data_IF_679585404680
#
_entry.id   IF_679585404680
#
_cell.length_a   1.000
_cell.length_b   1.000
_cell.length_c   1.000
_cell.angle_alpha   90.00
_cell.angle_beta   90.00
_cell.angle_gamma   90.00
#
_symmetry.space_group_name_H-M   'P 1'
#
loop_
_entity.id
_entity.type
_entity.pdbx_description
1 polymer ?
#
# COMPACT_ATOMS: atom_id res chain seq x y z
N UNK A 1 -2.67 0.88 -10.94
CA UNK A 1 -1.83 -0.85 -10.80
C UNK A 1 -1.93 -1.26 -9.70
N UNK A 2 -2.22 -1.93 -8.29
CA UNK A 2 -2.17 -2.33 -7.47
C UNK A 2 -0.40 -3.04 -7.42
N UNK A 3 0.51 -1.95 -6.35
CA UNK A 3 1.64 -2.49 -5.70
C UNK A 3 1.35 -3.43 -4.69
N UNK A 4 2.38 -4.12 -4.97
CA UNK A 4 2.25 -5.15 -3.66
C UNK A 4 4.44 -5.27 -3.20
N UNK A 5 4.51 -4.59 -1.68
CA UNK A 5 5.49 -4.79 -1.50
C UNK A 5 5.61 -5.36 0.25
N UNK A 6 6.39 -6.48 0.70
CA UNK A 6 6.86 -6.53 1.73
C UNK A 6 8.12 -6.48 1.78
N UNK A 7 8.70 -5.39 2.39
CA UNK A 7 9.75 -5.47 2.97
C UNK A 7 9.87 -3.95 3.33
N UNK A 8 10.74 -3.84 4.41
CA UNK A 8 10.73 -2.87 5.85
C UNK A 8 10.31 -1.46 5.40
N UNK A 9 9.71 -0.69 6.18
CA UNK A 9 9.94 0.84 6.14
C UNK A 9 11.47 1.71 5.95
N UNK A 10 11.83 1.52 4.64
CA UNK A 10 12.76 2.45 3.99
C UNK A 10 11.52 3.65 3.84
N UNK A 11 12.19 4.61 5.31
CA UNK A 11 12.26 6.23 5.08
C UNK A 11 11.27 6.65 3.89
N UNK A 12 10.10 6.59 4.36
CA UNK A 12 8.45 7.40 4.19
C UNK A 12 8.77 8.50 2.90
N UNK A 13 9.86 8.93 2.88
CA UNK A 13 10.94 9.95 2.20
C UNK A 13 10.28 10.26 0.71
N UNK A 14 10.42 8.65 0.12
CA UNK A 14 10.32 8.30 -1.07
C UNK A 14 8.68 7.75 -1.59
N UNK A 15 7.90 7.65 -1.03
CA UNK A 15 6.69 6.86 -1.08
C UNK A 15 5.79 7.95 -1.90
N UNK A 16 6.09 8.86 -2.22
CA UNK A 16 4.65 9.48 -3.45
C UNK A 16 6.20 9.14 -4.84
N UNK A 17 7.25 9.42 -4.81
CA UNK A 17 7.75 9.38 -6.10
C UNK A 17 7.47 7.55 -6.62
N UNK A 18 7.64 6.76 -5.62
CA UNK A 18 7.56 5.55 -6.09
C UNK A 18 6.10 4.88 -6.47
N UNK A 19 5.14 5.97 -5.85
CA UNK A 19 3.83 5.83 -6.34
C UNK A 19 3.34 6.14 -7.49
N UNK A 20 4.09 7.48 -7.70
CA UNK A 20 4.25 7.97 -9.67
C UNK A 20 4.60 7.30 -10.19
N UNK A 21 6.28 6.46 -10.12
CA UNK A 21 6.65 5.86 -11.18
C UNK A 21 6.05 4.62 -10.98
N UNK A 22 5.59 3.51 -10.20
CA UNK A 22 4.57 2.53 -10.65
C UNK A 22 3.03 3.12 -10.73
N UNK A 23 2.99 3.98 -11.33
CA UNK A 23 1.34 4.31 -11.07
C UNK A 23 0.65 3.85 -10.19
N UNK A 24 1.01 3.39 -8.68
CA UNK A 24 -0.28 3.56 -7.37
C UNK A 24 -0.50 4.61 -6.94
N UNK A 25 -1.93 3.91 -6.82
CA UNK A 25 -2.60 5.12 -5.93
C UNK A 25 -3.29 4.34 -4.80
N UNK A 26 -3.73 3.42 -4.96
CA UNK A 26 -4.25 2.44 -4.31
C UNK A 26 -3.61 1.20 -3.50
N UNK A 27 -3.01 1.36 -2.02
CA UNK A 27 -2.79 0.53 -1.18
C UNK A 27 -3.16 -0.59 -0.34
N UNK A 28 -2.84 -1.13 0.10
CA UNK A 28 -3.91 -2.35 1.13
C UNK A 28 -2.72 -2.80 2.16
N UNK A 29 -3.28 -2.22 3.55
CA UNK A 29 -2.33 -2.49 4.31
C UNK A 29 -3.33 -2.69 6.04
N UNK A 30 -2.31 -3.83 6.62
CA UNK A 30 -3.08 -4.03 7.99
C UNK A 30 -3.01 -3.07 9.04
N UNK A 31 -2.16 -2.39 8.66
CA UNK A 31 -1.79 -2.04 10.28
C UNK A 31 -2.41 0.12 9.89
N UNK A 32 -2.71 0.09 10.84
CA UNK A 32 -3.60 1.71 10.58
C UNK A 32 -2.81 2.37 10.53
N UNK A 33 -1.67 2.73 11.28
CA UNK A 33 -0.62 3.53 11.11
C UNK A 33 0.18 3.88 9.54
N UNK A 34 0.41 2.58 9.50
CA UNK A 34 0.96 2.52 7.41
C UNK A 34 -0.70 3.69 6.92
N UNK A 35 -1.56 3.32 6.85
CA UNK A 35 -2.79 3.62 6.22
C UNK A 35 -3.02 5.01 6.55
N UNK A 36 -2.55 5.93 8.27
CA UNK A 36 -2.61 6.96 8.20
C UNK A 36 -1.76 8.20 7.53
N UNK A 37 -0.23 7.27 7.27
CA UNK A 37 0.56 8.06 6.87
C UNK A 37 0.71 8.26 5.42
N UNK A 38 0.37 7.20 4.75
CA UNK A 38 0.49 7.04 3.37
C UNK A 38 -0.59 8.09 2.52
N UNK A 39 -1.91 7.88 3.32
CA UNK A 39 -2.77 9.29 3.41
C UNK A 39 -2.39 10.39 2.94
N UNK A 40 -1.01 10.92 4.04
CA UNK A 40 -0.45 12.26 4.27
C UNK A 40 0.00 11.95 2.91
N UNK A 41 0.50 11.12 2.35
CA UNK A 41 1.32 11.42 0.67
C UNK A 41 0.86 10.72 -0.83
N UNK A 42 -0.74 11.50 -0.79
CA UNK A 42 -1.35 11.58 -1.19
C UNK A 42 -1.95 10.30 -1.85
N UNK A 43 -2.00 8.98 -1.72
CA UNK A 43 -2.22 7.69 -1.69
C UNK A 43 -3.66 7.76 -1.02
N UNK A 44 -4.25 6.34 -1.56
CA UNK A 44 -5.70 6.08 -1.49
C UNK A 44 -5.60 4.21 -0.41
N UNK A 45 -5.15 4.35 0.56
CA UNK A 45 -4.27 3.34 1.53
C UNK A 45 -6.02 3.37 2.04
N UNK A 46 -6.34 1.70 2.33
CA UNK A 46 -7.43 1.04 2.64
C UNK A 46 -6.83 0.31 4.23
N UNK A 47 -7.22 -0.28 5.16
CA UNK A 47 -7.27 -0.67 6.50
C UNK A 47 -8.31 -2.33 5.91
N UNK A 48 -7.31 -3.20 6.24
CA UNK A 48 -7.54 -4.92 6.01
C UNK A 48 -7.21 -5.50 6.90
N UNK A 49 -7.61 -7.33 6.77
CA UNK A 49 -7.15 -8.20 7.48
C UNK A 49 -5.83 -8.61 6.62
N UNK A 50 -5.00 -9.30 7.79
CA UNK A 50 -3.76 -10.02 7.23
C UNK A 50 -3.89 -10.63 5.87
N UNK A 51 -5.44 -11.17 6.20
CA UNK A 51 -5.75 -12.89 4.94
C UNK A 51 -6.00 -11.81 3.48
N UNK A 52 -6.64 -10.57 3.55
CA UNK A 52 -7.20 -10.07 2.76
C UNK A 52 -5.74 -9.24 2.12
N UNK A 53 -5.00 -8.54 2.70
CA UNK A 53 -3.37 -8.38 2.10
C UNK A 53 -2.72 -9.25 1.34
N UNK A 54 -2.87 -10.90 2.15
CA UNK A 54 -2.02 -11.80 1.58
C UNK A 54 -2.65 -12.31 0.41
N UNK A 55 -3.68 -12.37 0.20
CA UNK A 55 -4.67 -12.50 -1.21
C UNK A 55 -4.52 -11.74 -2.35
N UNK A 56 -5.01 -10.44 -1.86
CA UNK A 56 -4.83 -9.41 -2.58
C UNK A 56 -3.25 -9.01 -3.31
N UNK A 57 -2.33 -9.88 -2.31
CA UNK A 57 -1.13 -9.83 -3.27
C UNK A 57 -0.44 -10.86 -4.17
N UNK A 58 -0.61 -11.88 -3.75
CA UNK A 58 -0.93 -13.22 -4.75
C UNK A 58 -1.30 -12.95 -5.79
N UNK A 59 -2.62 -12.02 -5.44
CA UNK A 59 -3.41 -11.62 -7.01
C UNK A 59 -2.69 -10.47 -7.89
N UNK A 60 -2.09 -9.60 -7.42
CA UNK A 60 -1.03 -8.33 -7.65
C UNK A 60 -2.60 -7.10 -7.68
N UNK A 61 -3.78 -7.64 -7.26
CA UNK A 61 -4.80 -6.46 -6.78
C UNK A 61 -5.57 -6.71 -5.51
N UNK A 62 -6.43 -5.45 -5.22
CA UNK A 62 -7.06 -5.86 -3.89
C UNK A 62 -8.60 -5.93 -4.32
N UNK A 63 -8.37 -7.32 -3.86
CA UNK A 63 -9.96 -8.02 -3.37
C UNK A 63 -10.29 -7.90 -2.58
N UNK A 64 -11.40 -7.58 -2.23
CA UNK A 64 -12.18 -6.94 -1.14
C UNK A 64 -13.40 -7.62 -0.63
#
# INVERSE_FOLDING_TARGET
MVGFWWAPVFYQQYAREIGEANGWKRLLSNSAKIVNILGGYGYQPSLASMEACIESAEQGRIVS
#
